data_IF_103961810933
#
_entry.id   IF_103961810933
#
_cell.length_a   1.000
_cell.length_b   1.000
_cell.length_c   1.000
_cell.angle_alpha   90.00
_cell.angle_beta   90.00
_cell.angle_gamma   90.00
#
_symmetry.space_group_name_H-M   'P 1'
#
loop_
_entity.id
_entity.type
_entity.pdbx_description
1 polymer ?
#
# COMPACT_ATOMS: atom_id res chain seq x y z
N UNK A 1 22.64 4.68 18.66
CA UNK A 1 22.48 3.66 17.05
C UNK A 1 21.87 4.36 16.17
N UNK A 2 22.43 4.93 14.99
CA UNK A 2 21.85 5.16 13.86
C UNK A 2 20.61 4.53 12.67
N UNK A 3 19.53 4.85 12.89
CA UNK A 3 18.86 4.30 12.26
C UNK A 3 18.34 4.72 10.61
N UNK A 4 18.33 4.46 9.55
CA UNK A 4 18.27 4.80 8.41
C UNK A 4 17.22 4.39 7.95
N UNK A 5 15.87 6.02 8.24
CA UNK A 5 14.28 5.29 7.83
C UNK A 5 14.64 5.93 6.36
N UNK A 6 12.89 5.14 6.29
CA UNK A 6 12.34 5.22 5.20
C UNK A 6 10.92 6.06 4.89
N UNK A 7 10.81 7.00 4.31
CA UNK A 7 9.31 8.03 4.29
C UNK A 7 8.70 7.79 2.85
N UNK A 8 7.64 7.24 2.80
CA UNK A 8 6.65 7.00 1.82
C UNK A 8 5.40 8.18 2.06
N UNK A 9 5.51 9.37 0.97
CA UNK A 9 4.94 10.51 0.83
C UNK A 9 3.30 10.73 -0.26
N UNK A 10 2.60 10.95 0.80
CA UNK A 10 1.43 11.27 -0.54
C UNK A 10 1.69 12.72 -1.34
N UNK A 11 1.48 12.65 -2.18
CA UNK A 11 1.32 14.19 -3.19
C UNK A 11 0.42 14.81 -2.27
N UNK A 12 0.73 16.18 -2.11
CA UNK A 12 -0.04 17.39 -1.32
C UNK A 12 -1.36 17.42 -2.43
N UNK A 13 -2.52 16.94 -1.47
CA UNK A 13 -4.01 17.45 -1.85
C UNK A 13 -4.41 16.19 -2.69
N UNK A 14 -3.45 15.48 -2.78
CA UNK A 14 -4.07 14.17 -3.59
C UNK A 14 -5.70 13.71 -3.21
N UNK A 15 -6.06 13.54 -1.99
CA UNK A 15 -7.58 13.52 -1.48
C UNK A 15 -8.23 14.35 -1.98
N UNK A 16 -8.26 15.22 -1.53
CA UNK A 16 -8.90 16.59 -2.54
C UNK A 16 -9.42 16.02 -3.93
N UNK A 17 -8.13 16.07 -4.44
CA UNK A 17 -8.24 15.59 -6.38
C UNK A 17 -9.03 14.71 -6.24
N UNK A 18 -8.89 13.36 -5.83
CA UNK A 18 -9.86 12.04 -5.48
C UNK A 18 -11.42 12.26 -5.45
N UNK A 19 -11.82 13.04 -4.51
CA UNK A 19 -12.45 13.65 -4.04
C UNK A 19 -13.92 14.05 -5.63
N UNK A 20 -12.84 15.17 -5.81
CA UNK A 20 -13.07 15.49 -7.10
C UNK A 20 -13.64 14.63 -8.50
N UNK A 21 -12.56 14.02 -8.42
CA UNK A 21 -12.86 12.73 -9.63
C UNK A 21 -13.93 12.41 -9.11
N UNK A 22 -14.49 11.18 -8.23
CA UNK A 22 -15.34 10.79 -8.19
C UNK A 22 -16.36 11.39 -7.76
N UNK A 23 -16.49 12.48 -7.35
CA UNK A 23 -17.75 13.49 -7.91
C UNK A 23 -18.26 13.66 -9.39
N UNK A 24 -16.78 14.13 -10.31
CA UNK A 24 -17.45 14.15 -11.85
C UNK A 24 -18.02 12.67 -12.41
N UNK A 25 -17.10 11.56 -11.82
CA UNK A 25 -17.43 10.11 -12.08
C UNK A 25 -19.12 9.74 -11.77
N UNK A 26 -19.31 10.32 -10.66
CA UNK A 26 -20.88 10.08 -9.81
C UNK A 26 -21.60 11.12 -10.86
N UNK A 27 -21.41 12.26 -11.00
CA UNK A 27 -22.11 12.76 -12.15
C UNK A 27 -22.51 12.24 -13.33
N UNK A 28 -21.14 11.94 -14.21
CA UNK A 28 -21.44 11.35 -15.26
C UNK A 28 -21.98 9.76 -15.25
N UNK A 29 -22.08 9.42 -14.38
CA UNK A 29 -22.83 8.31 -14.05
C UNK A 29 -24.54 8.40 -14.22
N UNK A 30 -25.19 9.17 -13.63
CA UNK A 30 -26.17 9.91 -13.26
C UNK A 30 -26.70 9.99 -15.11
N UNK A 31 -26.09 10.65 -15.96
CA UNK A 31 -26.46 10.66 -17.23
C UNK A 31 -26.25 9.36 -17.94
N UNK A 32 -25.22 8.57 -17.72
CA UNK A 32 -25.23 8.03 -18.61
C UNK A 32 -26.83 6.33 -18.28
N UNK A 33 -27.04 6.73 -16.90
CA UNK A 33 -27.77 5.83 -16.26
C UNK A 33 -29.57 6.27 -16.72
N UNK A 34 -29.37 7.61 -17.34
CA UNK A 34 -30.23 7.87 -18.54
C UNK A 34 -30.90 7.52 -19.64
N UNK A 35 -29.73 7.29 -20.54
CA UNK A 35 -29.21 6.59 -21.68
C UNK A 35 -29.48 5.06 -21.68
N UNK A 36 -28.89 4.79 -20.37
CA UNK A 36 -28.37 2.85 -20.44
C UNK A 36 -29.18 2.46 -18.72
N UNK A 37 -30.62 2.51 -18.75
CA UNK A 37 -31.04 2.06 -17.34
C UNK A 37 -30.48 0.69 -16.50
N UNK A 38 -30.24 -0.22 -17.69
CA UNK A 38 -29.39 -1.41 -17.08
C UNK A 38 -28.62 -1.21 -16.70
N UNK A 39 -27.22 -0.79 -16.78
CA UNK A 39 -26.42 -0.24 -16.22
C UNK A 39 -26.38 0.50 -15.18
N UNK A 40 -26.02 -0.03 -13.62
CA UNK A 40 -25.81 0.16 -12.70
C UNK A 40 -24.56 0.83 -12.01
N UNK A 41 -23.99 2.07 -12.52
CA UNK A 41 -22.67 2.32 -12.27
C UNK A 41 -22.40 3.02 -10.49
N UNK A 42 -23.37 3.27 -10.04
CA UNK A 42 -23.14 3.87 -8.75
C UNK A 42 -22.30 2.69 -7.91
N UNK A 43 -22.99 1.39 -8.29
CA UNK A 43 -22.49 0.65 -7.34
C UNK A 43 -21.01 0.42 -7.02
N UNK A 44 -20.79 0.68 -8.20
CA UNK A 44 -18.72 0.91 -8.44
C UNK A 44 -18.04 1.91 -8.21
N UNK A 45 -18.89 2.67 -8.60
CA UNK A 45 -18.28 4.08 -7.71
C UNK A 45 -18.35 3.92 -5.91
N UNK A 46 -19.32 3.55 -5.57
CA UNK A 46 -19.23 3.63 -4.05
C UNK A 46 -18.02 2.69 -3.45
N UNK A 47 -18.02 1.28 -4.28
CA UNK A 47 -16.79 0.18 -3.71
C UNK A 47 -15.94 1.45 -4.05
N UNK A 48 -15.25 1.50 -5.36
CA UNK A 48 -13.96 2.34 -5.95
C UNK A 48 -13.96 3.35 -4.56
N UNK A 49 -14.83 4.48 -4.25
CA UNK A 49 -14.48 5.44 -3.80
C UNK A 49 -14.08 4.90 -1.44
N UNK A 50 -14.55 3.89 -1.10
CA UNK A 50 -14.31 3.12 -0.33
C UNK A 50 -12.87 2.38 -0.37
N UNK A 51 -12.34 1.11 -1.91
CA UNK A 51 -11.35 1.56 -1.63
C UNK A 51 -10.28 2.40 -2.06
N UNK A 52 -10.65 4.00 -2.79
CA UNK A 52 -9.55 4.89 -2.66
C UNK A 52 -9.21 5.68 -1.13
N UNK A 53 -10.20 5.55 -0.52
CA UNK A 53 -10.27 5.59 0.83
C UNK A 53 -9.67 5.47 1.72
N UNK A 54 -9.28 3.83 1.92
CA UNK A 54 -8.47 3.20 2.25
C UNK A 54 -6.91 3.01 1.81
N UNK A 55 -6.90 3.67 0.94
CA UNK A 55 -5.69 3.67 0.08
C UNK A 55 -5.18 4.89 0.55
N UNK A 56 -5.38 5.74 0.67
CA UNK A 56 -4.83 6.90 1.02
C UNK A 56 -4.68 7.13 2.83
N UNK A 57 -5.27 6.28 3.51
CA UNK A 57 -4.54 6.52 4.72
C UNK A 57 -4.23 5.14 5.35
N UNK A 58 -2.51 6.04 5.27
CA UNK A 58 -1.03 5.22 5.46
C UNK A 58 -1.34 5.18 7.29
N UNK A 59 -2.27 5.73 8.02
CA UNK A 59 -2.24 4.87 9.37
C UNK A 59 -3.31 3.46 9.62
N UNK A 60 -3.80 2.98 8.04
CA UNK A 60 -4.45 1.67 8.16
C UNK A 60 -3.19 1.05 7.93
N UNK A 61 -2.39 1.45 6.87
CA UNK A 61 -0.86 0.48 5.84
C UNK A 61 0.01 0.25 7.59
N UNK A 62 0.07 1.22 8.06
CA UNK A 62 0.91 1.13 9.21
C UNK A 62 0.39 0.10 10.73
N UNK A 63 -0.51 0.35 10.98
CA UNK A 63 -1.19 -0.40 11.66
C UNK A 63 -1.31 -2.29 11.34
N UNK A 64 -1.52 -2.45 9.77
CA UNK A 64 -1.53 -3.19 9.35
C UNK A 64 0.14 -4.14 9.45
N UNK A 65 0.75 -3.63 9.03
CA UNK A 65 2.41 -3.87 9.42
C UNK A 65 2.66 -4.49 10.64
N UNK A 66 2.01 -3.30 11.76
CA UNK A 66 2.51 -3.76 13.07
C UNK A 66 1.49 -5.31 13.22
N UNK A 67 0.33 -5.80 12.84
CA UNK A 67 -0.36 -7.05 13.05
C UNK A 67 0.46 -7.90 12.44
N UNK A 68 0.91 -7.63 11.14
CA UNK A 68 1.71 -8.60 10.31
C UNK A 68 3.02 -8.92 11.34
N UNK A 69 3.38 -7.88 12.06
CA UNK A 69 5.00 -8.08 12.40
C UNK A 69 4.63 -9.32 13.59
N UNK A 70 3.46 -8.79 14.67
CA UNK A 70 3.11 -10.09 15.84
C UNK A 70 2.90 -11.24 14.88
N UNK A 71 2.11 -11.62 13.41
CA UNK A 71 1.92 -12.96 13.37
C UNK A 71 2.68 -13.80 12.47
N UNK A 72 4.14 -12.90 12.30
CA UNK A 72 5.25 -13.70 11.84
C UNK A 72 6.68 -13.76 13.08
N UNK A 73 5.94 -13.12 14.02
CA UNK A 73 6.99 -13.45 15.07
C UNK A 73 7.72 -14.51 15.23
N UNK A 74 7.08 -15.48 15.24
CA UNK A 74 8.01 -17.01 15.16
C UNK A 74 8.30 -17.50 14.35
N UNK A 75 8.56 -16.39 12.63
CA UNK A 75 9.27 -17.13 11.39
C UNK A 75 10.11 -16.52 11.43
N UNK A 76 11.51 -17.02 11.63
CA UNK A 76 13.03 -16.20 11.30
C UNK A 76 13.17 -16.00 9.54
N UNK A 77 12.11 -16.56 8.72
CA UNK A 77 12.61 -16.17 7.55
C UNK A 77 11.78 -14.55 6.87
N UNK A 78 10.96 -13.81 7.89
CA UNK A 78 10.30 -12.95 7.32
C UNK A 78 10.71 -11.84 8.16
N UNK A 79 11.21 -10.15 7.81
CA UNK A 79 11.53 -9.54 8.67
C UNK A 79 10.61 -8.45 8.34
N UNK A 80 9.60 -7.78 9.04
CA UNK A 80 8.90 -6.86 8.71
C UNK A 80 9.36 -5.33 9.75
N UNK A 81 9.47 -4.43 8.87
CA UNK A 81 10.15 -3.29 9.01
C UNK A 81 9.30 -2.34 10.14
N UNK A 82 9.89 -1.79 11.28
CA UNK A 82 9.73 -1.17 12.80
C UNK A 82 8.70 -0.04 11.98
N UNK A 83 7.29 0.46 12.28
CA UNK A 83 7.25 1.65 12.36
C UNK A 83 7.38 2.69 13.00
N UNK A 84 7.14 4.16 12.57
CA UNK A 84 7.77 5.00 13.86
C UNK A 84 6.20 6.15 13.79
N UNK A 85 5.73 5.75 15.03
CA UNK A 85 4.18 6.40 14.66
C UNK A 85 4.37 7.90 14.72
N UNK A 86 5.04 8.18 15.48
CA UNK A 86 5.98 9.75 16.16
C UNK A 86 6.14 10.79 14.95
N UNK A 87 6.46 10.08 13.71
CA UNK A 87 6.56 10.56 12.61
C UNK A 87 5.75 9.72 11.52
N UNK A 88 4.75 9.24 11.42
CA UNK A 88 3.79 8.35 11.02
C UNK A 88 2.66 9.39 10.85
N UNK A 89 1.72 9.60 9.51
CA UNK A 89 0.51 11.01 9.45
C UNK A 89 -0.64 9.75 8.46
N UNK A 90 -1.26 10.23 8.15
CA UNK A 90 -2.08 9.65 7.38
C UNK A 90 -1.67 9.89 5.90
N UNK A 91 -0.80 11.10 5.73
CA UNK A 91 -0.39 11.62 4.30
C UNK A 91 1.41 10.52 4.66
N UNK A 92 1.94 10.42 5.46
CA UNK A 92 3.48 9.58 5.34
C UNK A 92 3.36 8.75 6.47
N UNK A 93 4.26 7.67 5.57
CA UNK A 93 4.11 6.61 6.02
C UNK A 93 5.79 6.26 6.53
N UNK A 94 6.25 6.24 8.11
CA UNK A 94 7.86 6.53 8.60
C UNK A 94 7.87 5.07 8.92
N UNK A 95 8.68 4.27 8.52
CA UNK A 95 9.35 2.96 8.97
C UNK A 95 11.06 2.61 8.82
N UNK A 96 11.25 1.38 9.44
CA UNK A 96 12.82 1.46 9.41
C UNK A 96 13.17 1.08 7.72
N UNK A 97 14.53 1.60 7.53
CA UNK A 97 14.64 0.90 6.25
C UNK A 97 15.72 -0.06 5.91
N UNK A 98 14.65 -1.31 5.38
CA UNK A 98 15.09 -2.54 5.37
C UNK A 98 16.25 -2.39 3.96
N UNK A 99 17.63 -2.64 3.84
CA UNK A 99 18.02 -3.32 2.90
C UNK A 99 17.57 -4.49 2.04
N UNK A 100 16.98 -4.79 0.92
CA UNK A 100 16.78 -6.26 0.40
C UNK A 100 16.71 -5.84 -0.86
N UNK A 101 16.89 -7.36 -1.83
CA UNK A 101 16.74 -7.44 -2.92
C UNK A 101 15.21 -7.68 -3.72
N UNK A 102 15.17 -7.20 -4.76
CA UNK A 102 13.54 -6.96 -5.33
C UNK A 102 13.16 -8.50 -5.46
N UNK A 103 12.20 -8.61 -5.38
CA UNK A 103 11.43 -9.98 -5.38
C UNK A 103 11.16 -10.24 -6.95
N UNK A 104 11.67 -9.63 -7.97
CA UNK A 104 11.28 -9.78 -9.67
C UNK A 104 13.19 -10.42 -10.00
N UNK A 105 14.09 -10.00 -8.91
CA UNK A 105 15.29 -10.36 -9.44
C UNK A 105 15.52 -12.27 -9.28
N UNK A 106 15.17 -12.90 -10.14
CA UNK A 106 14.65 -14.53 -10.47
C UNK A 106 15.90 -15.12 -10.35
N UNK A 107 17.23 -13.92 -10.75
CA UNK A 107 18.50 -14.69 -10.71
C UNK A 107 19.38 -14.49 -9.15
N UNK A 108 18.82 -13.44 -8.74
CA UNK A 108 19.10 -13.76 -7.06
C UNK A 108 18.74 -14.50 -6.01
N UNK A 109 17.29 -15.35 -6.81
CA UNK A 109 16.04 -15.84 -5.78
C UNK A 109 16.97 -17.43 -5.93
N UNK A 110 17.66 -17.35 -6.96
CA UNK A 110 17.49 -18.99 -7.64
C UNK A 110 18.65 -19.00 -6.93
N UNK A 111 19.77 -17.89 -6.79
CA UNK A 111 21.12 -18.52 -6.20
C UNK A 111 20.91 -18.65 -4.86
N UNK A 112 20.00 -17.81 -4.18
CA UNK A 112 19.43 -18.28 -2.52
C UNK A 112 18.78 -19.23 -2.07
N UNK A 113 18.45 -20.91 -3.11
CA UNK A 113 17.89 -21.81 -2.99
C UNK A 113 16.53 -21.40 -2.49
N UNK A 114 15.99 -20.33 -2.34
CA UNK A 114 14.01 -19.70 -1.68
C UNK A 114 13.26 -20.45 -2.79
N UNK A 115 12.59 -21.02 -2.57
CA UNK A 115 11.27 -21.75 -3.39
C UNK A 115 10.61 -20.54 -3.83
N UNK A 116 10.14 -20.48 -5.30
CA UNK A 116 9.30 -19.32 -5.37
C UNK A 116 7.92 -19.04 -4.48
N UNK A 117 7.89 -20.41 -4.54
CA UNK A 117 6.29 -20.74 -4.40
C UNK A 117 5.89 -20.62 -2.61
N UNK A 118 6.72 -20.87 -1.69
CA UNK A 118 6.58 -20.51 -0.37
C UNK A 118 6.81 -18.90 -0.11
N UNK A 119 7.77 -18.61 -0.65
CA UNK A 119 7.97 -16.52 -1.00
C UNK A 119 6.65 -16.01 -1.95
N UNK A 120 6.05 -16.52 -2.76
CA UNK A 120 5.11 -15.83 -3.33
C UNK A 120 3.42 -16.01 -2.11
N UNK A 121 3.65 -17.10 -1.45
CA UNK A 121 2.57 -16.86 -0.75
C UNK A 121 2.14 -16.04 0.74
N UNK A 122 3.47 -15.60 1.21
CA UNK A 122 4.06 -14.39 1.65
C UNK A 122 3.48 -13.15 1.64
N UNK A 123 4.19 -12.82 0.22
CA UNK A 123 3.69 -11.64 -0.70
C UNK A 123 2.06 -11.58 -1.18
N UNK A 124 1.59 -12.66 -1.13
CA UNK A 124 0.21 -12.64 -1.59
C UNK A 124 -0.48 -11.67 -0.47
N UNK A 125 -0.05 -12.63 0.79
CA UNK A 125 -0.64 -12.19 2.28
C UNK A 125 -0.77 -10.84 2.67
N UNK A 126 0.73 -10.87 2.20
CA UNK A 126 1.35 -9.09 2.75
C UNK A 126 0.72 -8.03 1.71
N UNK A 127 0.28 -8.24 0.30
CA UNK A 127 -0.01 -7.41 -0.99
C UNK A 127 -1.35 -7.12 -0.71
N UNK A 128 -2.45 -8.78 0.10
CA UNK A 128 -3.73 -8.83 0.17
C UNK A 128 -3.77 -8.06 1.58
N UNK A 129 -3.50 -7.17 2.60
CA UNK A 129 -3.44 -6.49 3.81
C UNK A 129 -2.61 -5.53 3.91
N UNK A 130 -1.84 -5.24 2.65
CA UNK A 130 -1.08 -3.71 2.84
C UNK A 130 -1.48 -3.11 1.75
N UNK A 131 -2.41 -2.33 1.50
CA UNK A 131 -2.69 -1.68 -0.11
C UNK A 131 -1.95 -1.18 -0.21
N UNK A 132 -1.14 -1.17 -1.48
CA UNK A 132 -0.31 -0.45 -2.01
C UNK A 132 1.72 0.05 -1.55
N UNK A 133 2.05 -1.34 -2.43
CA UNK A 133 3.19 -0.86 -2.10
C UNK A 133 4.43 -1.41 -3.60
N UNK A 134 4.18 -0.29 -4.74
CA UNK A 134 4.95 -0.01 -5.85
C UNK A 134 6.40 0.28 -5.44
N UNK A 135 7.25 -0.20 -5.27
CA UNK A 135 8.72 -0.16 -4.12
C UNK A 135 9.85 1.08 -5.13
N UNK A 136 9.27 1.81 -5.88
CA UNK A 136 10.04 3.00 -6.89
C UNK A 136 10.54 4.38 -6.38
N UNK A 137 9.60 4.58 -5.41
CA UNK A 137 10.20 6.43 -4.72
C UNK A 137 10.11 5.83 -3.46
N UNK A 138 11.45 5.50 -2.84
CA UNK A 138 12.26 5.73 -1.71
C UNK A 138 13.16 7.46 -1.71
N UNK A 139 12.75 8.23 -1.44
CA UNK A 139 13.01 9.55 -1.30
C UNK A 139 14.09 9.02 0.23
N UNK A 140 15.74 9.41 -0.07
CA UNK A 140 16.32 9.42 1.04
C UNK A 140 16.70 10.51 1.19
N UNK A 141 16.28 11.02 3.28
CA UNK A 141 16.55 12.15 3.53
C UNK A 141 16.83 11.92 4.68
N UNK A 142 18.63 12.41 4.61
CA UNK A 142 19.32 12.39 5.94
C UNK A 142 18.91 13.12 6.81
N UNK A 143 18.11 12.95 8.09
CA UNK A 143 18.15 13.70 9.05
C UNK A 143 18.69 13.12 10.22
#
# INVERSE_FOLDING_TARGET
MKYQLCKQVQYPGLERRMKLDIMTMSLLSKYVSLIFPDYRFEKILLEFERTMSMELDFTQEAKNSERTTSCFRKNDVVKVPHVFWELTTKEVLTMEFCTGHKVDDLDFLRKADISPTKFCWIMVFIKNWTQSLDWTTVSCGKH
#
